data_IF_132859980452
#
_entry.id   IF_132859980452
#
_cell.length_a   1.000
_cell.length_b   1.000
_cell.length_c   1.000
_cell.angle_alpha   90.00
_cell.angle_beta   90.00
_cell.angle_gamma   90.00
#
_symmetry.space_group_name_H-M   'P 1'
#
loop_
_entity.id
_entity.type
_entity.pdbx_description
1 polymer ?
#
# COMPACT_ATOMS: atom_id res chain seq x y z
N UNK A 1 -28.41 74.75 40.42
CA UNK A 1 -29.32 74.08 41.89
C UNK A 1 -28.97 73.36 42.82
N UNK A 2 -28.77 73.42 43.50
CA UNK A 2 -28.67 72.85 45.31
C UNK A 2 -28.44 71.07 44.92
N UNK A 3 -27.50 70.37 45.69
CA UNK A 3 -26.28 70.13 46.63
C UNK A 3 -27.90 68.86 47.59
N UNK A 4 -27.12 67.77 47.92
CA UNK A 4 -26.09 67.48 48.19
C UNK A 4 -26.69 65.87 48.68
N UNK A 5 -25.58 64.95 48.93
CA UNK A 5 -25.88 64.12 50.80
C UNK A 5 -26.41 62.91 50.79
N UNK A 6 -25.74 61.77 51.19
CA UNK A 6 -25.79 60.31 51.99
C UNK A 6 -26.06 59.46 51.21
N UNK A 7 -24.89 58.09 50.86
CA UNK A 7 -23.90 57.39 51.96
C UNK A 7 -25.24 56.66 52.43
N UNK A 8 -24.86 55.46 52.79
CA UNK A 8 -24.52 54.10 53.28
C UNK A 8 -24.31 52.58 52.53
N UNK A 9 -23.63 51.74 53.74
CA UNK A 9 -23.37 50.83 53.28
C UNK A 9 -23.71 49.40 52.39
N UNK A 10 -23.15 48.35 51.93
CA UNK A 10 -23.20 46.98 52.24
C UNK A 10 -23.87 46.39 50.94
N UNK A 11 -22.71 46.20 49.82
CA UNK A 11 -22.79 44.71 49.05
C UNK A 11 -21.73 44.13 48.99
N UNK A 12 -21.92 43.47 50.52
CA UNK A 12 -20.90 41.76 50.59
C UNK A 12 -21.72 41.28 50.22
N UNK A 13 -21.36 40.41 48.63
CA UNK A 13 -21.99 39.37 47.80
C UNK A 13 -21.24 38.20 47.79
N UNK A 14 -20.28 38.22 48.82
CA UNK A 14 -19.48 36.05 48.82
C UNK A 14 -20.82 35.37 49.19
N UNK A 15 -20.86 34.10 48.27
CA UNK A 15 -20.82 32.99 48.22
C UNK A 15 -22.65 33.03 47.64
N UNK A 16 -22.59 31.98 46.60
CA UNK A 16 -23.11 30.68 46.76
C UNK A 16 -23.34 30.42 45.18
N UNK A 17 -23.09 29.36 44.42
CA UNK A 17 -23.27 28.33 43.27
C UNK A 17 -22.65 28.22 42.47
N UNK A 18 -21.45 26.98 43.08
CA UNK A 18 -21.12 26.06 41.85
C UNK A 18 -21.99 25.54 40.67
N UNK A 19 -21.70 25.70 39.82
CA UNK A 19 -22.80 24.84 38.15
C UNK A 19 -21.42 24.37 37.46
N UNK A 20 -20.81 23.08 37.90
CA UNK A 20 -19.82 22.21 36.91
C UNK A 20 -20.78 22.57 35.36
N UNK A 21 -19.67 23.44 34.79
CA UNK A 21 -20.17 23.39 32.88
C UNK A 21 -18.57 23.99 32.72
N UNK A 22 -17.97 22.81 32.66
CA UNK A 22 -16.34 22.46 31.56
C UNK A 22 -17.16 22.12 30.41
N UNK A 23 -17.82 22.96 29.42
CA UNK A 23 -17.16 23.17 27.82
C UNK A 23 -15.99 23.29 27.45
N UNK A 24 -14.88 22.12 27.68
CA UNK A 24 -13.35 22.59 27.23
C UNK A 24 -13.44 21.48 25.79
N UNK A 25 -13.65 22.04 24.38
CA UNK A 25 -13.76 21.88 23.68
C UNK A 25 -12.33 20.48 23.15
N UNK A 26 -12.74 19.03 23.17
CA UNK A 26 -11.96 18.64 22.27
C UNK A 26 -10.31 18.05 22.92
N UNK A 27 -10.21 17.38 24.28
CA UNK A 27 -9.13 16.55 24.21
C UNK A 27 -8.91 15.80 23.83
N UNK A 28 -10.07 14.76 23.35
CA UNK A 28 -9.82 13.79 22.72
C UNK A 28 -9.94 13.92 21.14
N UNK A 29 -10.47 15.31 20.53
CA UNK A 29 -10.01 15.41 19.24
C UNK A 29 -8.33 15.98 18.83
N UNK A 30 -7.92 16.36 20.21
CA UNK A 30 -6.60 16.91 20.03
C UNK A 30 -5.52 15.58 20.21
N UNK A 31 -5.94 14.45 20.75
CA UNK A 31 -4.82 13.10 21.25
C UNK A 31 -5.10 12.39 19.77
N UNK A 32 -6.29 12.69 18.97
CA UNK A 32 -6.43 11.80 17.39
C UNK A 32 -5.82 12.80 16.87
N UNK A 33 -5.95 13.64 17.00
CA UNK A 33 -4.98 14.63 15.31
C UNK A 33 -3.60 14.37 15.99
N UNK A 34 -3.02 14.15 16.89
CA UNK A 34 -1.97 13.78 17.83
C UNK A 34 -1.43 12.26 17.20
N UNK A 35 -2.15 11.40 17.28
CA UNK A 35 -1.93 10.08 16.93
C UNK A 35 -1.89 9.85 15.46
N UNK A 36 -2.73 10.75 14.52
CA UNK A 36 -2.58 10.79 12.80
C UNK A 36 -1.28 11.11 12.23
N UNK A 37 -0.76 12.31 13.08
CA UNK A 37 0.33 13.01 12.73
C UNK A 37 1.52 12.21 12.77
N UNK A 38 1.80 11.77 14.00
CA UNK A 38 2.20 10.18 14.55
C UNK A 38 2.78 9.15 13.52
N UNK A 39 1.38 8.84 12.90
CA UNK A 39 1.26 7.65 11.89
C UNK A 39 1.33 8.00 10.81
N UNK A 40 1.54 9.63 10.15
CA UNK A 40 1.62 10.34 9.34
C UNK A 40 3.61 10.29 8.87
N UNK A 41 3.86 10.73 10.18
CA UNK A 41 5.70 11.19 10.10
C UNK A 41 6.27 9.92 9.82
N UNK A 42 5.80 8.35 10.31
CA UNK A 42 6.32 7.19 10.25
C UNK A 42 6.06 6.59 9.06
N UNK A 43 4.93 6.99 8.16
CA UNK A 43 4.78 6.22 6.77
C UNK A 43 5.72 7.33 6.11
N UNK A 44 5.68 8.72 5.94
CA UNK A 44 6.86 9.35 5.58
C UNK A 44 8.30 9.24 5.82
N UNK A 45 8.34 8.63 7.00
CA UNK A 45 9.99 8.01 6.63
C UNK A 45 10.15 6.68 6.24
N UNK A 46 9.22 6.23 6.50
CA UNK A 46 9.19 4.62 5.49
C UNK A 46 9.02 5.13 4.05
N UNK A 47 8.86 5.66 3.58
CA UNK A 47 8.48 6.15 2.09
C UNK A 47 10.12 6.59 1.79
N UNK A 48 10.60 7.56 2.60
CA UNK A 48 11.36 8.38 2.56
C UNK A 48 12.68 7.01 1.86
N UNK A 49 13.00 6.39 3.11
CA UNK A 49 13.72 5.28 3.33
C UNK A 49 13.91 4.17 2.22
N UNK A 50 12.55 4.15 1.77
CA UNK A 50 12.55 2.61 0.55
C UNK A 50 13.17 3.82 -0.98
N UNK A 51 12.79 5.11 -0.78
CA UNK A 51 13.00 5.59 -1.78
C UNK A 51 14.91 6.08 -2.16
N UNK A 52 15.40 6.01 -0.86
CA UNK A 52 16.88 6.10 -0.59
C UNK A 52 17.32 4.86 -1.31
N UNK A 53 16.70 3.10 -1.13
CA UNK A 53 17.32 2.40 -1.39
C UNK A 53 16.82 2.30 -2.58
N UNK A 54 16.03 2.72 -3.42
CA UNK A 54 15.64 2.56 -4.33
C UNK A 54 17.03 3.32 -5.28
N UNK A 55 17.37 4.35 -5.25
CA UNK A 55 18.32 5.21 -5.44
C UNK A 55 19.71 4.42 -5.42
N UNK A 56 20.23 4.19 -4.18
CA UNK A 56 20.76 3.46 -4.24
C UNK A 56 21.49 1.85 -4.89
N UNK A 57 20.43 1.65 -5.21
CA UNK A 57 20.09 0.17 -6.34
C UNK A 57 20.24 0.74 -7.74
N UNK A 58 19.56 1.26 -8.16
CA UNK A 58 19.75 2.41 -9.46
C UNK A 58 21.22 2.96 -9.82
N UNK A 59 21.91 3.61 -8.96
CA UNK A 59 23.25 4.06 -8.46
C UNK A 59 24.15 2.68 -8.81
N UNK A 60 23.66 1.72 -8.52
CA UNK A 60 24.42 0.56 -8.40
C UNK A 60 24.27 -0.41 -9.74
N UNK A 61 23.52 0.02 -10.44
CA UNK A 61 22.90 -0.36 -11.38
C UNK A 61 24.09 -0.04 -12.90
N UNK A 62 24.09 1.73 -12.26
CA UNK A 62 24.88 2.34 -13.33
C UNK A 62 26.45 2.38 -13.37
N UNK A 63 26.89 1.86 -12.18
CA UNK A 63 28.18 1.54 -11.91
C UNK A 63 28.91 -0.05 -12.18
N UNK A 64 27.74 -0.92 -12.26
CA UNK A 64 27.77 -2.25 -12.88
C UNK A 64 27.97 -1.99 -14.61
N UNK A 65 27.11 -1.17 -15.17
CA UNK A 65 27.24 -0.98 -16.52
C UNK A 65 28.34 -0.17 -16.97
N UNK A 66 28.77 0.56 -16.03
CA UNK A 66 29.97 1.81 -16.25
C UNK A 66 31.14 0.18 -16.08
N UNK A 67 31.25 -0.55 -15.49
CA UNK A 67 32.54 -1.58 -15.22
C UNK A 67 32.34 -2.29 -16.29
N UNK A 68 31.25 -2.79 -16.83
CA UNK A 68 31.06 -4.01 -17.93
C UNK A 68 31.81 -3.28 -19.15
N UNK A 69 31.04 -2.10 -19.81
CA UNK A 69 31.60 -0.81 -20.21
C UNK A 69 33.04 -1.32 -20.71
N UNK A 70 34.34 -0.98 -19.52
CA UNK A 70 35.38 -1.13 -19.38
C UNK A 70 35.85 -2.80 -19.52
N UNK A 71 35.06 -3.55 -18.71
CA UNK A 71 35.68 -4.69 -19.32
C UNK A 71 35.57 -5.51 -20.80
N UNK A 72 34.45 -4.50 -21.63
CA UNK A 72 34.07 -5.13 -22.91
C UNK A 72 35.13 -4.53 -23.76
N UNK A 73 35.63 -3.46 -23.37
CA UNK A 73 36.88 -2.37 -23.89
C UNK A 73 38.82 -3.42 -23.85
N UNK A 74 38.41 -4.10 -22.71
CA UNK A 74 39.89 -4.37 -22.30
C UNK A 74 39.84 -5.82 -22.70
N UNK A 75 38.77 -6.67 -22.92
CA UNK A 75 38.44 -7.94 -22.82
C UNK A 75 39.30 -8.64 -24.59
N UNK A 76 39.39 -7.85 -25.30
CA UNK A 76 40.81 -8.32 -26.91
C UNK A 76 41.93 -7.77 -26.74
N UNK A 77 42.34 -7.24 -25.76
CA UNK A 77 43.81 -6.43 -25.51
C UNK A 77 44.49 -7.34 -25.26
N UNK A 78 45.84 -7.72 -25.51
CA UNK A 78 47.19 -8.44 -25.28
C UNK A 78 48.11 -7.75 -23.47
N UNK A 79 48.42 -8.31 -22.94
CA UNK A 79 49.13 -7.39 -22.11
C UNK A 79 48.94 -7.73 -20.61
N UNK A 80 49.98 -7.75 -19.45
CA UNK A 80 49.81 -8.23 -17.68
C UNK A 80 48.45 -7.29 -17.36
N UNK A 81 48.80 -5.92 -17.36
CA UNK A 81 48.40 -4.72 -16.83
C UNK A 81 47.14 -4.70 -17.30
N UNK A 82 46.16 -5.22 -18.43
CA UNK A 82 44.91 -5.05 -18.87
C UNK A 82 44.40 -6.35 -17.88
N UNK A 83 45.15 -7.99 -18.20
CA UNK A 83 44.38 -8.50 -17.44
C UNK A 83 44.09 -8.44 -15.88
N UNK A 84 44.87 -7.81 -15.31
CA UNK A 84 44.99 -7.17 -13.96
C UNK A 84 43.75 -6.85 -13.84
N UNK A 85 43.28 -4.97 -14.78
CA UNK A 85 41.72 -4.11 -14.99
C UNK A 85 40.90 -5.04 -14.99
N UNK A 86 40.98 -6.35 -15.96
CA UNK A 86 39.74 -6.36 -15.98
C UNK A 86 39.39 -7.85 -15.04
N UNK A 87 40.36 -8.31 -14.00
CA UNK A 87 39.72 -9.03 -12.51
C UNK A 87 39.54 -8.05 -11.95
N UNK A 88 39.73 -6.63 -11.52
CA UNK A 88 39.64 -6.03 -10.94
C UNK A 88 38.12 -5.00 -11.32
N UNK A 89 37.90 -4.93 -12.53
CA UNK A 89 36.43 -4.62 -12.91
C UNK A 89 35.31 -5.80 -12.79
N UNK A 90 35.67 -6.94 -12.59
CA UNK A 90 34.97 -8.05 -12.47
C UNK A 90 34.37 -8.35 -10.76
N UNK A 91 35.73 -8.41 -10.35
CA UNK A 91 35.23 -8.46 -9.33
C UNK A 91 34.70 -7.38 -8.24
N UNK A 92 34.67 -5.04 -9.37
CA UNK A 92 33.97 -4.72 -8.34
C UNK A 92 32.44 -4.98 -9.25
N UNK A 93 32.29 -5.84 -10.19
CA UNK A 93 30.62 -5.93 -10.77
C UNK A 93 30.27 -6.92 -9.92
N UNK A 94 30.88 -7.76 -9.38
CA UNK A 94 30.65 -8.59 -9.02
C UNK A 94 30.17 -8.36 -7.27
N UNK A 95 30.99 -7.51 -6.25
CA UNK A 95 30.73 -7.19 -5.53
C UNK A 95 29.22 -5.98 -5.40
N UNK A 96 29.61 -5.13 -6.74
CA UNK A 96 27.94 -4.14 -6.28
C UNK A 96 26.85 -4.91 -7.04
N UNK A 97 26.53 -6.36 -7.53
CA UNK A 97 25.85 -6.97 -8.09
C UNK A 97 24.86 -7.88 -6.43
N UNK A 98 26.26 -7.82 -5.39
CA UNK A 98 25.98 -8.78 -4.25
C UNK A 98 25.04 -7.62 -3.47
N UNK A 99 25.49 -5.61 -3.57
CA UNK A 99 25.23 -5.43 -2.75
C UNK A 99 23.71 -4.89 -3.25
N UNK A 100 23.55 -4.36 -4.26
CA UNK A 100 22.30 -4.39 -5.09
C UNK A 100 21.18 -5.45 -4.91
N UNK A 101 21.54 -6.81 -4.68
CA UNK A 101 20.47 -7.69 -3.89
C UNK A 101 20.31 -7.38 -2.92
N UNK A 102 21.49 -7.55 -1.90
CA UNK A 102 20.74 -7.00 -0.68
C UNK A 102 19.98 -5.81 -0.15
N UNK A 103 19.84 -5.08 -1.12
CA UNK A 103 19.35 -3.89 -0.82
C UNK A 103 18.24 -3.93 -1.53
N UNK A 104 17.71 -4.82 -3.34
CA UNK A 104 16.51 -5.72 -3.49
C UNK A 104 15.39 -6.45 -2.07
N UNK A 105 16.83 -7.07 -1.70
CA UNK A 105 15.74 -8.08 -1.15
C UNK A 105 14.98 -6.91 0.35
N UNK A 106 15.78 -6.24 0.99
CA UNK A 106 15.63 -4.86 1.85
C UNK A 106 14.49 -4.56 1.73
N UNK A 107 14.34 -4.18 0.61
CA UNK A 107 12.91 -2.79 0.12
C UNK A 107 11.72 -4.43 -0.10
N UNK A 108 11.91 -5.54 -0.28
CA UNK A 108 11.02 -6.14 -0.42
C UNK A 108 10.32 -6.31 0.82
N UNK A 109 11.14 -6.77 2.01
CA UNK A 109 11.04 -7.28 3.17
C UNK A 109 10.32 -5.96 3.50
N UNK A 110 10.77 -4.77 3.64
CA UNK A 110 10.11 -3.54 3.94
C UNK A 110 8.89 -3.40 3.13
N UNK A 111 8.55 -3.53 1.94
CA UNK A 111 7.40 -3.71 1.27
C UNK A 111 5.98 -4.83 1.87
N UNK A 112 6.61 -5.59 2.41
CA UNK A 112 5.80 -6.50 2.95
C UNK A 112 5.36 -5.95 4.58
N UNK A 113 5.99 -5.41 5.39
CA UNK A 113 5.62 -5.31 6.39
C UNK A 113 4.95 -3.68 6.55
N UNK A 114 5.14 -3.14 5.50
CA UNK A 114 4.57 -1.60 5.53
C UNK A 114 2.98 -1.97 4.44
N UNK A 115 1.88 -0.99 5.54
CA UNK A 115 0.70 -1.21 4.86
C UNK A 115 0.59 -0.02 3.80
N UNK A 116 1.49 0.43 3.32
CA UNK A 116 1.84 0.79 2.19
C UNK A 116 1.75 -0.17 0.71
N UNK A 117 0.44 -0.55 0.04
CA UNK A 117 -0.07 -1.25 -0.74
C UNK A 117 0.26 -0.36 -2.17
N UNK A 118 1.51 -0.42 -2.36
CA UNK A 118 2.21 0.54 -4.22
C UNK A 118 2.27 -0.83 -4.59
N UNK A 119 1.24 -0.70 -5.60
CA UNK A 119 1.02 -2.14 -6.50
C UNK A 119 2.37 -1.58 -7.86
N UNK A 120 2.01 -0.24 -7.89
CA UNK A 120 3.42 0.47 -8.66
C UNK A 120 5.22 -0.15 -8.00
N UNK A 121 5.18 0.48 -6.55
CA UNK A 121 6.56 -0.35 -5.89
C UNK A 121 6.61 -1.66 -5.81
N UNK A 122 5.92 -2.73 -5.76
CA UNK A 122 6.03 -3.79 -6.41
C UNK A 122 6.20 -4.11 -7.77
N UNK A 123 6.26 -3.61 -8.98
CA UNK A 123 6.48 -3.74 -9.99
C UNK A 123 7.73 -3.19 -10.12
N UNK A 124 8.08 -1.88 -9.51
CA UNK A 124 9.52 -1.67 -9.80
C UNK A 124 10.40 -2.41 -9.12
N UNK A 125 10.53 -3.37 -7.67
CA UNK A 125 11.16 -4.26 -7.11
C UNK A 125 11.19 -5.64 -8.32
N UNK A 126 10.44 -5.74 -9.33
CA UNK A 126 10.08 -6.71 -10.09
C UNK A 126 11.18 -6.50 -11.15
N UNK A 127 10.73 -5.38 -11.27
CA UNK A 127 11.86 -5.15 -12.31
C UNK A 127 13.40 -5.00 -12.49
N UNK A 128 13.36 -4.73 -10.74
CA UNK A 128 15.02 -4.69 -10.91
C UNK A 128 15.55 -5.79 -10.42
N UNK A 129 14.98 -6.90 -9.79
CA UNK A 129 15.35 -7.93 -9.61
C UNK A 129 15.61 -8.80 -10.96
N UNK A 130 14.67 -8.24 -11.97
CA UNK A 130 14.62 -9.27 -13.44
C UNK A 130 16.27 -9.20 -14.72
N UNK A 131 16.33 -6.81 -14.10
CA UNK A 131 17.69 -6.61 -14.50
C UNK A 131 18.63 -7.26 -13.23
N UNK A 132 18.37 -7.20 -12.19
CA UNK A 132 19.92 -8.31 -11.67
C UNK A 132 19.68 -9.57 -12.21
N UNK A 133 19.09 -10.33 -12.53
CA UNK A 133 19.33 -11.81 -13.54
C UNK A 133 19.58 -11.34 -14.63
N UNK A 134 19.22 -10.75 -15.59
CA UNK A 134 19.92 -10.74 -16.93
C UNK A 134 21.25 -10.02 -16.10
N UNK A 135 21.75 -9.01 -15.37
CA UNK A 135 23.23 -9.33 -15.16
C UNK A 135 23.90 -10.08 -14.68
N UNK A 136 23.13 -11.22 -13.98
CA UNK A 136 24.31 -12.33 -13.43
C UNK A 136 24.48 -12.82 -14.77
N UNK A 137 23.35 -13.34 -15.47
CA UNK A 137 23.55 -13.62 -16.95
C UNK A 137 24.73 -13.63 -17.57
N UNK A 138 24.87 -12.11 -17.87
CA UNK A 138 25.91 -11.85 -18.81
C UNK A 138 27.24 -12.06 -17.53
N UNK A 139 27.28 -11.66 -16.67
CA UNK A 139 28.50 -11.91 -15.54
C UNK A 139 29.06 -13.62 -15.89
N UNK A 140 28.17 -14.16 -15.81
CA UNK A 140 28.03 -15.60 -16.05
C UNK A 140 29.31 -15.70 -17.66
N UNK A 141 28.68 -15.46 -18.30
CA UNK A 141 28.49 -15.66 -19.65
C UNK A 141 30.14 -14.77 -20.18
N UNK A 142 30.36 -13.81 -19.59
CA UNK A 142 31.39 -12.95 -19.56
C UNK A 142 32.92 -13.92 -18.71
N UNK A 143 32.66 -14.09 -17.55
CA UNK A 143 33.59 -14.97 -16.73
C UNK A 143 33.78 -16.35 -17.51
N UNK A 144 32.94 -17.13 -18.25
CA UNK A 144 33.22 -18.38 -19.42
C UNK A 144 33.96 -17.80 -20.48
N UNK A 145 33.51 -16.41 -20.97
CA UNK A 145 34.62 -15.86 -21.96
C UNK A 145 36.23 -15.43 -21.82
N UNK A 146 36.39 -15.53 -20.38
CA UNK A 146 37.94 -15.00 -20.17
C UNK A 146 38.78 -16.34 -19.53
N UNK A 147 37.68 -17.42 -18.66
CA UNK A 147 38.18 -18.48 -18.62
C UNK A 147 38.84 -19.47 -19.99
N UNK A 148 38.31 -19.28 -20.85
CA UNK A 148 38.55 -19.47 -21.77
C UNK A 148 39.79 -19.32 -23.08
N UNK A 149 39.70 -17.71 -22.20
CA UNK A 149 41.12 -16.89 -22.41
C UNK A 149 42.63 -17.11 -21.91
N UNK A 150 42.85 -18.49 -20.90
CA UNK A 150 43.12 -18.42 -19.62
C UNK A 150 43.31 -17.00 -18.82
N UNK A 151 42.47 -16.47 -18.35
CA UNK A 151 42.22 -15.43 -17.68
C UNK A 151 41.58 -16.01 -16.25
N UNK A 152 41.98 -16.98 -15.41
CA UNK A 152 41.25 -17.82 -14.71
C UNK A 152 41.23 -16.40 -13.39
N UNK A 153 39.78 -16.05 -12.44
CA UNK A 153 39.58 -15.56 -11.69
C UNK A 153 39.03 -16.81 -10.04
N UNK A 154 39.65 -17.77 -9.84
CA UNK A 154 39.11 -18.45 -9.09
C UNK A 154 38.45 -18.00 -7.49
N UNK A 155 38.77 -16.35 -7.20
CA UNK A 155 37.95 -15.79 -5.72
C UNK A 155 36.81 -15.57 -6.57
N UNK A 156 36.28 -15.50 -7.40
CA UNK A 156 34.97 -15.59 -8.42
C UNK A 156 34.13 -16.34 -8.38
N UNK A 157 34.63 -17.68 -8.20
CA UNK A 157 33.97 -18.58 -8.07
C UNK A 157 32.91 -18.89 -7.20
N UNK A 158 33.51 -18.50 -6.19
CA UNK A 158 32.19 -19.05 -4.62
C UNK A 158 31.10 -18.04 -4.74
N UNK A 159 31.63 -16.79 -5.08
CA UNK A 159 30.83 -15.48 -5.16
C UNK A 159 29.64 -15.85 -5.86
N UNK A 160 30.24 -15.92 -7.22
CA UNK A 160 29.14 -16.07 -8.99
C UNK A 160 28.09 -16.98 -8.18
N UNK A 161 28.71 -18.12 -7.99
CA UNK A 161 27.35 -19.38 -7.56
C UNK A 161 26.94 -19.51 -6.93
N UNK A 162 27.59 -18.33 -5.82
CA UNK A 162 26.10 -17.93 -4.51
C UNK A 162 25.49 -16.72 -4.84
N UNK A 163 26.22 -16.12 -5.96
CA UNK A 163 24.93 -15.36 -6.10
C UNK A 163 24.28 -16.00 -7.29
N UNK A 164 24.10 -16.40 -8.76
CA UNK A 164 23.24 -17.53 -9.25
C UNK A 164 22.01 -18.04 -8.07
N UNK A 165 22.54 -18.72 -7.20
CA UNK A 165 21.57 -19.36 -6.01
C UNK A 165 20.70 -18.65 -5.28
N UNK A 166 20.70 -17.38 -5.04
CA UNK A 166 20.58 -16.41 -4.13
C UNK A 166 19.65 -15.48 -4.97
N UNK A 167 19.78 -15.34 -6.15
CA UNK A 167 19.28 -14.39 -7.26
C UNK A 167 17.92 -15.13 -7.46
N UNK A 168 18.08 -16.68 -7.81
CA UNK A 168 17.16 -17.68 -8.09
C UNK A 168 15.61 -17.54 -7.10
N UNK A 169 16.64 -17.31 -6.03
CA UNK A 169 15.66 -17.78 -4.26
C UNK A 169 15.21 -16.06 -4.19
N UNK A 170 15.34 -15.09 -4.71
CA UNK A 170 14.97 -13.93 -4.31
C UNK A 170 14.01 -14.21 -5.62
N UNK A 171 13.98 -14.49 -6.51
CA UNK A 171 12.56 -14.50 -8.04
C UNK A 171 12.01 -15.31 -7.57
N UNK A 172 12.15 -16.24 -6.66
CA UNK A 172 10.96 -17.47 -6.57
C UNK A 172 10.54 -17.00 -5.15
N UNK A 173 10.76 -16.34 -4.57
CA UNK A 173 10.19 -15.59 -3.28
C UNK A 173 9.13 -14.23 -3.90
N UNK A 174 9.77 -13.42 -4.28
CA UNK A 174 8.91 -12.63 -4.73
C UNK A 174 8.04 -12.43 -5.61
N UNK A 175 8.06 -14.30 -6.55
CA UNK A 175 6.61 -14.43 -7.04
C UNK A 175 5.84 -15.10 -6.18
N UNK A 176 5.93 -15.29 -5.21
CA UNK A 176 5.27 -16.23 -4.26
C UNK A 176 4.53 -15.05 -3.29
N UNK A 177 5.46 -14.29 -2.94
CA UNK A 177 4.94 -13.02 -1.84
C UNK A 177 4.00 -11.61 -2.97
N UNK A 178 4.28 -11.91 -4.18
CA UNK A 178 3.55 -11.58 -5.24
C UNK A 178 1.81 -11.84 -4.97
N UNK A 179 1.82 -13.33 -5.07
CA UNK A 179 0.43 -13.60 -5.38
C UNK A 179 -0.29 -13.52 -3.89
N UNK A 180 0.61 -13.91 -3.02
CA UNK A 180 -0.31 -13.33 -1.39
C UNK A 180 -0.24 -11.97 -1.53
N UNK A 181 0.36 -10.96 -1.92
CA UNK A 181 -0.10 -9.55 -1.79
C UNK A 181 -1.23 -9.15 -2.77
N UNK A 182 -1.40 -9.87 -3.87
CA UNK A 182 -2.20 -9.78 -4.64
C UNK A 182 -3.95 -10.26 -4.28
N UNK A 183 -3.56 -11.51 -3.69
CA UNK A 183 -4.94 -11.96 -2.82
C UNK A 183 -5.09 -11.52 -1.86
N UNK A 184 -4.36 -10.52 -0.63
CA UNK A 184 -4.66 -9.77 0.18
C UNK A 184 -5.76 -8.98 -0.47
N UNK A 185 -4.78 -7.58 -1.43
CA UNK A 185 -5.67 -6.58 -2.04
C UNK A 185 -7.24 -6.81 -2.35
N UNK A 186 -6.98 -7.81 -3.11
CA UNK A 186 -8.37 -8.24 -3.60
C UNK A 186 -9.35 -8.72 -2.76
N UNK A 187 -8.66 -9.38 -1.32
CA UNK A 187 -9.88 -9.17 -0.43
C UNK A 187 -10.14 -8.05 0.27
N UNK A 188 -9.27 -7.29 0.28
CA UNK A 188 -9.13 -5.74 1.44
C UNK A 188 -10.23 -5.33 0.46
N UNK A 189 -10.47 -4.78 -1.00
CA UNK A 189 -11.03 -4.59 -2.20
C UNK A 189 -12.39 -5.12 -1.96
N UNK A 190 -12.08 -6.45 -1.94
CA UNK A 190 -13.56 -7.17 -2.07
C UNK A 190 -15.09 -6.69 -0.99
N UNK A 191 -15.56 -5.87 -1.90
CA UNK A 191 -17.15 -6.01 -0.71
C UNK A 191 -18.29 -6.39 -1.95
N UNK A 192 -19.35 -6.59 -1.26
CA UNK A 192 -20.79 -7.41 -1.68
C UNK A 192 -21.75 -6.15 -1.19
N UNK A 193 -22.75 -6.46 -2.58
CA UNK A 193 -24.08 -5.88 -2.52
C UNK A 193 -25.19 -6.66 -3.41
N UNK A 194 -26.28 -6.15 -2.37
CA UNK A 194 -27.33 -6.87 -2.53
C UNK A 194 -28.55 -5.73 -2.88
N UNK A 195 -29.42 -5.53 -3.50
CA UNK A 195 -31.02 -5.17 -3.49
C UNK A 195 -32.16 -5.68 -3.86
N UNK A 196 -32.98 -5.54 -3.10
CA UNK A 196 -34.28 -6.48 -3.44
C UNK A 196 -35.53 -5.93 -2.85
N UNK A 197 -36.63 -6.53 -3.21
CA UNK A 197 -38.17 -6.25 -2.46
C UNK A 197 -37.71 -6.98 -1.00
N UNK A 198 -38.88 -6.73 -0.13
CA UNK A 198 -38.38 -7.43 1.26
C UNK A 198 -38.89 -9.26 1.19
N UNK A 199 -39.92 -9.38 -0.11
CA UNK A 199 -39.75 -10.96 -0.16
C UNK A 199 -38.77 -11.49 -0.85
N UNK A 200 -37.94 -10.95 -1.52
CA UNK A 200 -37.13 -11.46 -1.77
C UNK A 200 -35.68 -11.88 -0.76
N UNK A 201 -35.55 -10.82 -0.33
CA UNK A 201 -34.28 -10.11 0.94
C UNK A 201 -35.18 -11.52 2.14
N UNK A 202 -36.06 -11.58 2.25
CA UNK A 202 -36.73 -12.51 3.05
C UNK A 202 -36.52 -13.93 2.38
N UNK A 203 -36.73 -14.42 1.23
CA UNK A 203 -37.02 -15.67 0.79
C UNK A 203 -35.57 -16.04 0.42
N UNK A 204 -34.85 -15.18 0.06
CA UNK A 204 -33.14 -15.62 0.72
C UNK A 204 -31.84 -15.44 1.90
N UNK A 205 -32.64 -15.56 2.98
CA UNK A 205 -32.73 -15.59 4.41
C UNK A 205 -31.34 -14.01 4.69
N UNK A 206 -31.66 -13.13 4.08
CA UNK A 206 -30.68 -12.05 4.07
C UNK A 206 -31.86 -11.08 4.97
N UNK A 207 -33.05 -11.24 5.42
CA UNK A 207 -33.57 -10.38 5.83
C UNK A 207 -34.73 -11.12 7.17
N UNK A 208 -34.65 -11.28 8.00
CA UNK A 208 -35.75 -11.50 9.24
C UNK A 208 -35.72 -10.44 10.13
N UNK A 209 -37.34 -10.58 10.81
CA UNK A 209 -37.72 -9.69 11.81
C UNK A 209 -37.23 -8.62 11.12
N UNK A 210 -37.00 -7.98 10.21
CA UNK A 210 -36.92 -6.68 9.42
C UNK A 210 -35.32 -6.21 9.83
N UNK A 211 -34.67 -6.70 10.38
CA UNK A 211 -33.02 -7.00 10.25
C UNK A 211 -32.61 -7.82 9.39
N UNK A 212 -31.40 -7.31 9.20
CA UNK A 212 -30.39 -7.70 8.27
C UNK A 212 -29.42 -9.09 8.93
N UNK A 213 -29.43 -10.19 8.01
CA UNK A 213 -29.04 -11.20 9.33
C UNK A 213 -27.35 -11.40 8.86
N UNK A 214 -26.88 -11.73 10.37
CA UNK A 214 -25.58 -11.75 10.64
C UNK A 214 -25.30 -13.30 10.51
N UNK A 215 -24.29 -13.72 9.81
CA UNK A 215 -22.99 -14.49 9.41
C UNK A 215 -24.15 -15.67 8.94
N UNK A 216 -25.40 -15.87 9.33
CA UNK A 216 -26.42 -16.91 8.07
C UNK A 216 -27.39 -16.16 7.38
N UNK A 217 -26.66 -16.17 6.20
CA UNK A 217 -27.52 -15.54 4.91
C UNK A 217 -27.10 -16.54 3.92
N UNK A 218 -27.71 -16.36 3.04
CA UNK A 218 -27.57 -16.59 1.27
C UNK A 218 -26.65 -15.44 0.29
N UNK A 219 -24.90 -15.51 0.89
CA UNK A 219 -24.17 -14.73 0.63
C UNK A 219 -23.90 -15.39 -1.27
N UNK A 220 -24.44 -16.29 -1.71
CA UNK A 220 -24.70 -16.12 -3.34
C UNK A 220 -25.12 -15.23 -3.98
N UNK A 221 -26.16 -14.60 -3.00
CA UNK A 221 -27.25 -13.33 -3.85
C UNK A 221 -27.18 -12.43 -3.92
N UNK A 222 -25.56 -11.78 -3.35
CA UNK A 222 -24.71 -10.91 -3.21
C UNK A 222 -23.76 -10.68 -4.74
N UNK A 223 -24.18 -9.74 -5.16
CA UNK A 223 -23.05 -9.35 -6.32
C UNK A 223 -21.48 -9.10 -5.30
N UNK A 224 -20.94 -9.98 -5.91
CA UNK A 224 -18.99 -8.96 -5.33
C UNK A 224 -18.73 -7.99 -6.32
N UNK A 225 -18.19 -7.23 -5.80
CA UNK A 225 -17.45 -6.00 -6.41
C UNK A 225 -16.17 -5.76 -5.64
N UNK A 226 -15.46 -4.98 -6.47
CA UNK A 226 -14.28 -4.16 -6.48
C UNK A 226 -14.41 -2.62 -5.93
N UNK A 227 -14.45 -2.47 -4.75
CA UNK A 227 -14.77 -0.74 -4.30
C UNK A 227 -13.78 0.31 -4.66
N UNK A 228 -12.61 -0.36 -5.16
CA UNK A 228 -12.44 0.99 -6.46
C UNK A 228 -12.57 1.31 -7.95
N UNK A 229 -13.68 0.02 -7.94
CA UNK A 229 -13.85 0.64 -9.55
C UNK A 229 -15.71 0.98 -9.30
N UNK A 230 -16.03 0.47 -8.22
CA UNK A 230 -17.37 0.07 -8.28
C UNK A 230 -18.02 1.27 -7.72
N UNK A 231 -18.22 2.75 -8.10
CA UNK A 231 -18.53 3.87 -7.66
C UNK A 231 -19.88 4.57 -7.64
N UNK A 232 -21.14 3.62 -8.32
CA UNK A 232 -22.26 3.23 -8.58
C UNK A 232 -23.27 1.78 -8.39
N UNK A 233 -24.34 1.83 -8.36
CA UNK A 233 -25.22 1.21 -8.30
C UNK A 233 -26.72 1.46 -8.76
N UNK A 234 -27.06 1.07 -9.38
CA UNK A 234 -28.61 1.52 -10.30
C UNK A 234 -29.71 0.45 -9.51
N UNK A 235 -30.46 1.20 -8.78
CA UNK A 235 -31.80 -0.27 -8.09
C UNK A 235 -32.70 0.24 -9.03
N UNK A 236 -33.11 0.68 -10.03
CA UNK A 236 -33.91 0.66 -10.95
C UNK A 236 -35.39 0.27 -10.34
N UNK A 237 -35.38 1.40 -9.04
CA UNK A 237 -37.01 1.83 -8.35
C UNK A 237 -36.52 3.02 -7.63
N UNK A 238 -38.63 3.06 -7.49
CA UNK A 238 -38.59 4.69 -7.25
C UNK A 238 -38.43 4.59 -5.82
N UNK A 239 -38.19 3.74 -4.86
CA UNK A 239 -38.03 3.64 -3.68
C UNK A 239 -36.55 3.06 -3.41
N UNK A 240 -35.90 3.38 -2.43
CA UNK A 240 -34.61 3.07 -2.11
C UNK A 240 -34.47 3.05 -0.41
N UNK A 241 -33.94 1.83 0.09
CA UNK A 241 -33.53 2.23 1.61
C UNK A 241 -32.17 1.20 1.99
N UNK A 242 -31.44 1.81 2.34
CA UNK A 242 -29.94 1.11 2.67
C UNK A 242 -30.84 0.20 4.18
N UNK A 243 -30.13 -0.63 4.16
CA UNK A 243 -31.13 -1.77 5.45
C UNK A 243 -29.72 -1.78 6.56
N UNK A 244 -28.15 -1.43 5.41
CA UNK A 244 -26.54 -1.87 6.45
C UNK A 244 -26.42 -0.47 6.69
N UNK A 245 -25.56 -0.33 7.61
CA UNK A 245 -25.25 0.94 7.89
C UNK A 245 -23.72 1.29 7.24
N UNK A 246 -24.02 2.75 6.94
CA UNK A 246 -22.79 3.27 5.96
C UNK A 246 -23.00 4.72 6.00
N UNK A 247 -21.06 5.47 6.34
CA UNK A 247 -21.25 6.79 6.64
C UNK A 247 -22.11 7.74 5.66
N UNK A 248 -23.00 8.39 6.20
CA UNK A 248 -23.84 8.87 5.24
C UNK A 248 -23.18 10.39 4.29
N UNK A 249 -22.08 10.27 4.69
CA UNK A 249 -20.92 11.57 4.00
C UNK A 249 -20.26 10.73 2.83
N UNK A 250 -20.43 9.38 3.25
CA UNK A 250 -19.79 8.62 1.87
C UNK A 250 -20.47 8.38 0.40
N UNK A 251 -21.60 8.72 0.59
CA UNK A 251 -22.53 8.10 -0.77
C UNK A 251 -23.58 9.16 -1.08
N UNK A 252 -24.68 9.28 -1.79
CA UNK A 252 -25.41 10.00 -2.01
C UNK A 252 -26.44 8.96 -2.85
N UNK A 253 -27.98 9.18 -2.86
CA UNK A 253 -28.87 8.75 -3.31
C UNK A 253 -29.48 9.38 -3.94
N UNK A 254 -29.67 9.53 -5.25
CA UNK A 254 -29.83 10.34 -6.46
C UNK A 254 -30.75 9.50 -7.33
N UNK A 255 -31.55 10.34 -7.99
CA UNK A 255 -32.30 9.69 -9.19
C UNK A 255 -31.54 9.90 -10.51
N UNK A 256 -31.85 9.01 -11.37
CA UNK A 256 -31.46 9.00 -12.28
C UNK A 256 -32.64 9.67 -13.43
N UNK A 257 -31.85 9.89 -14.93
CA UNK A 257 -32.96 10.44 -16.25
C UNK A 257 -34.21 9.72 -16.26
N UNK A 258 -34.66 8.61 -15.77
CA UNK A 258 -35.91 7.49 -15.54
C UNK A 258 -36.12 7.37 -13.76
N UNK A 259 -36.12 8.56 -13.63
CA UNK A 259 -36.53 8.51 -12.21
C UNK A 259 -36.57 7.48 -11.02
N UNK A 260 -35.67 6.24 -11.26
CA UNK A 260 -35.16 5.62 -10.53
C UNK A 260 -33.59 6.16 -9.78
N UNK A 261 -33.61 5.35 -8.72
CA UNK A 261 -32.57 5.86 -7.73
C UNK A 261 -31.46 5.12 -8.19
N UNK A 262 -30.66 5.91 -8.08
CA UNK A 262 -29.04 5.39 -7.74
C UNK A 262 -28.07 5.51 -6.84
N UNK A 263 -27.36 4.55 -6.20
CA UNK A 263 -26.42 5.19 -4.88
C UNK A 263 -25.19 5.40 -5.80
N UNK A 264 -24.56 6.48 -5.42
CA UNK A 264 -22.77 7.05 -5.85
C UNK A 264 -22.43 7.18 -4.78
N UNK A 265 -21.18 6.28 -4.57
CA UNK A 265 -20.54 6.36 -3.23
C UNK A 265 -19.40 7.17 -3.89
N UNK A 266 -19.33 8.25 -3.04
CA UNK A 266 -18.65 9.53 -3.60
C UNK A 266 -17.04 9.03 -2.73
N UNK A 267 -17.20 8.45 -1.41
CA UNK A 267 -15.50 7.89 -0.97
C UNK A 267 -15.83 6.41 -0.55
N UNK A 268 -15.35 5.24 -1.31
CA UNK A 268 -15.97 3.99 -1.11
C UNK A 268 -14.74 3.46 -0.48
N UNK A 269 -13.57 3.77 0.47
CA UNK A 269 -13.16 3.78 1.60
C UNK A 269 -14.02 3.75 2.77
N UNK A 270 -14.08 4.99 2.98
CA UNK A 270 -15.27 5.55 4.32
C UNK A 270 -16.50 4.25 3.91
N UNK A 271 -17.10 5.06 3.19
CA UNK A 271 -18.34 3.48 2.56
C UNK A 271 -18.39 2.30 3.01
N UNK A 272 -17.10 1.61 2.89
CA UNK A 272 -17.05 0.07 2.97
C UNK A 272 -16.22 -0.19 3.84
N UNK A 273 -15.87 0.93 4.83
CA UNK A 273 -15.48 0.96 6.87
C UNK A 273 -16.06 0.37 7.59
N UNK A 274 -17.59 0.65 7.55
CA UNK A 274 -18.56 -0.42 8.26
C UNK A 274 -19.19 -1.54 8.21
N UNK A 275 -19.01 -1.81 6.96
CA UNK A 275 -19.24 -3.16 6.81
C UNK A 275 -19.10 -3.38 5.18
N UNK A 276 -18.27 -4.74 4.85
CA UNK A 276 -18.04 -5.14 3.88
C UNK A 276 -19.65 -5.56 2.75
N UNK A 277 -20.34 -5.61 3.61
CA UNK A 277 -21.53 -5.87 3.25
C UNK A 277 -22.70 -4.61 3.05
N UNK A 278 -23.06 -4.75 1.71
CA UNK A 278 -24.44 -3.29 1.21
C UNK A 278 -25.80 -4.51 0.97
N UNK A 279 -26.95 -3.73 2.09
CA UNK A 279 -28.50 -4.59 1.79
C UNK A 279 -29.24 -3.39 1.57
N UNK A 280 -29.61 -3.18 0.49
CA UNK A 280 -30.67 -2.14 -0.46
C UNK A 280 -32.43 -2.20 0.31
N UNK A 281 -33.05 -2.21 0.39
CA UNK A 281 -34.67 -2.30 0.23
C UNK A 281 -34.81 -1.22 -0.92
N UNK A 282 -35.74 -2.26 -1.59
CA UNK A 282 -36.25 -1.71 -3.29
C UNK A 282 -38.02 -1.86 -3.33
N UNK A 283 -39.14 -1.55 -3.85
CA UNK A 283 -40.39 -1.30 -3.64
C UNK A 283 -40.62 -0.84 -5.05
#
# INVERSE_FOLDING_TARGET
>A
MKKLFFMVCCAALLMTGCKDGKNAPGLASVQQTDSLNDVIAQKDSEINEMMGTLNDIEEGFRLINEAENRVALLKNGEGTSKKQNLKENIQFIAERMKQNRELIAKLQKQLESSTLKGGQLKKTIDNLTAQLEEKDKQLLALREELDKKDIHISELDETIGNLNTNVSNLSADNQQKAETINAQDKQLNTAWYVFGTKKELKGQHILEGGKVMNGNFNKNYFTKVDIRNTTEIKLYSKSAKLLTAHPASSYSLTHDASKQYVLRITNPQIFWSTSKYLVVLVK
#
